data_IF_583260896139
#
_entry.id   IF_583260896139
#
_cell.length_a   1.000
_cell.length_b   1.000
_cell.length_c   1.000
_cell.angle_alpha   90.00
_cell.angle_beta   90.00
_cell.angle_gamma   90.00
#
_symmetry.space_group_name_H-M   'P 1'
#
loop_
_entity.id
_entity.type
_entity.pdbx_description
1 polymer ?
#
# COMPACT_ATOMS: atom_id res chain seq x y z
N UNK A 1 16.13 -41.95 8.72
CA UNK A 1 15.47 -41.05 8.63
C UNK A 1 15.90 -39.69 9.08
N UNK A 2 16.44 -39.07 8.17
CA UNK A 2 15.34 -37.79 7.95
C UNK A 2 14.99 -36.79 8.95
N UNK A 3 15.36 -35.96 8.89
CA UNK A 3 16.05 -34.81 7.77
C UNK A 3 16.11 -33.41 8.67
N UNK A 4 17.26 -32.63 8.12
CA UNK A 4 17.35 -31.35 8.71
C UNK A 4 16.54 -30.28 7.80
N UNK A 5 16.08 -29.45 8.81
CA UNK A 5 15.57 -28.36 8.15
C UNK A 5 16.15 -26.71 8.84
N UNK A 6 16.93 -26.60 7.25
CA UNK A 6 17.34 -24.92 7.32
C UNK A 6 15.90 -24.54 6.63
N UNK A 7 15.78 -23.34 7.13
CA UNK A 7 15.34 -22.67 6.47
C UNK A 7 16.21 -21.23 6.87
N UNK A 8 16.69 -20.68 5.81
CA UNK A 8 17.31 -19.20 5.15
C UNK A 8 17.32 -18.38 5.73
N UNK A 9 18.48 -17.72 6.16
CA UNK A 9 18.91 -16.12 6.80
C UNK A 9 17.80 -15.20 5.44
N UNK A 10 17.41 -14.60 5.78
CA UNK A 10 16.37 -13.58 5.08
C UNK A 10 17.62 -12.50 5.10
N UNK A 11 18.18 -12.30 3.60
CA UNK A 11 18.96 -11.49 3.13
C UNK A 11 18.31 -9.54 3.06
N UNK A 12 18.46 -9.12 4.39
CA UNK A 12 18.17 -7.90 4.14
C UNK A 12 19.04 -7.07 3.48
N UNK A 13 19.33 -6.94 2.18
CA UNK A 13 19.37 -5.60 1.79
C UNK A 13 18.92 -4.22 1.87
N UNK A 14 19.53 -3.87 2.24
CA UNK A 14 19.09 -2.26 2.80
C UNK A 14 18.12 -1.73 1.41
N UNK A 15 16.74 -2.48 2.02
CA UNK A 15 15.46 -1.77 1.01
C UNK A 15 15.32 -0.22 0.72
N UNK A 16 15.61 0.43 0.25
CA UNK A 16 15.61 1.88 0.34
C UNK A 16 14.18 2.60 0.44
N UNK A 17 13.64 3.12 1.84
CA UNK A 17 13.06 3.21 2.60
C UNK A 17 11.73 4.19 1.62
N UNK A 18 11.05 3.57 0.70
CA UNK A 18 9.97 3.89 0.05
C UNK A 18 8.88 4.36 0.37
N UNK A 19 8.39 5.85 0.37
CA UNK A 19 7.09 6.42 1.15
C UNK A 19 5.95 5.48 1.01
N UNK A 20 5.46 5.20 1.95
CA UNK A 20 3.82 4.72 1.55
C UNK A 20 2.96 5.91 1.70
N UNK A 21 2.61 6.00 0.37
CA UNK A 21 1.63 6.97 0.13
C UNK A 21 0.06 6.47 0.89
N UNK A 22 -0.49 5.63 0.97
CA UNK A 22 -1.88 5.09 1.74
C UNK A 22 -1.75 5.47 2.60
N UNK A 23 -1.09 6.08 3.68
CA UNK A 23 -1.26 6.64 5.35
C UNK A 23 -1.01 7.93 5.05
N UNK A 24 -0.97 8.92 3.19
CA UNK A 24 -1.13 10.54 3.69
C UNK A 24 -2.33 10.90 3.46
N UNK A 25 -2.47 11.74 3.90
CA UNK A 25 -3.65 12.80 3.97
C UNK A 25 -4.02 13.85 2.62
N UNK A 26 -4.50 14.10 1.99
CA UNK A 26 -4.86 14.91 1.04
C UNK A 26 -3.53 16.18 1.02
N UNK A 27 -3.93 16.70 2.23
CA UNK A 27 -2.62 17.65 2.10
C UNK A 27 -0.78 17.04 2.46
N UNK A 28 -1.21 16.49 2.49
CA UNK A 28 0.68 15.41 3.27
C UNK A 28 0.83 15.13 1.80
N UNK A 29 -0.33 14.60 0.98
CA UNK A 29 0.24 14.33 -0.41
C UNK A 29 0.51 15.63 -0.96
N UNK A 30 -0.33 16.60 -1.42
CA UNK A 30 0.30 18.04 -1.75
C UNK A 30 1.25 18.57 -1.65
N UNK A 31 1.93 18.51 0.04
CA UNK A 31 3.16 18.93 0.37
C UNK A 31 4.37 18.09 -0.20
N UNK A 32 4.11 16.57 -0.34
CA UNK A 32 4.95 15.69 -0.69
C UNK A 32 4.84 15.98 -2.82
N UNK A 33 3.93 16.37 -3.25
CA UNK A 33 4.40 16.41 -5.01
C UNK A 33 4.82 17.78 -4.42
N UNK A 34 4.63 18.68 -4.32
CA UNK A 34 6.09 19.95 -4.32
C UNK A 34 6.80 20.02 -3.97
N UNK A 35 7.60 19.24 -2.93
CA UNK A 35 9.09 18.44 -2.66
C UNK A 35 9.52 17.74 -3.45
N UNK A 36 8.59 17.22 -4.46
CA UNK A 36 9.30 16.52 -5.62
C UNK A 36 9.52 17.21 -6.76
N UNK A 37 8.96 18.61 -6.70
CA UNK A 37 9.06 19.28 -7.90
C UNK A 37 7.66 19.30 -8.67
N UNK A 38 6.33 18.55 -8.40
CA UNK A 38 5.64 18.65 -9.21
C UNK A 38 4.28 19.65 -8.29
N UNK A 39 3.23 18.94 -9.13
CA UNK A 39 2.16 20.30 -8.72
C UNK A 39 0.91 19.49 -7.49
N UNK A 40 0.73 20.47 -6.58
CA UNK A 40 0.17 19.72 -5.58
C UNK A 40 -1.04 19.06 -6.32
N UNK A 41 -1.43 19.31 -7.49
CA UNK A 41 -3.42 19.17 -7.43
C UNK A 41 -3.02 17.74 -8.46
N UNK A 42 -1.62 16.90 -8.17
CA UNK A 42 -1.39 15.81 -8.88
C UNK A 42 -1.98 14.52 -7.25
N UNK A 43 -1.50 15.28 -6.29
CA UNK A 43 -2.22 14.31 -4.78
C UNK A 43 -3.68 14.34 -5.00
N UNK A 44 -4.50 14.77 -5.79
CA UNK A 44 -6.19 14.25 -5.89
C UNK A 44 -6.07 13.61 -6.88
N UNK A 45 -4.84 13.25 -8.44
CA UNK A 45 -5.27 11.92 -8.64
C UNK A 45 -4.81 11.10 -8.34
N UNK A 46 -3.72 11.12 -7.44
CA UNK A 46 -3.37 9.36 -6.67
C UNK A 46 -4.41 9.43 -5.68
N UNK A 47 -5.34 10.34 -5.43
CA UNK A 47 -6.15 10.04 -4.68
C UNK A 47 -7.48 9.24 -5.34
N UNK A 48 -7.68 9.80 -6.20
CA UNK A 48 -8.78 8.94 -7.05
C UNK A 48 -8.53 7.68 -7.21
N UNK A 49 -7.35 7.40 -7.59
CA UNK A 49 -6.57 6.46 -8.11
C UNK A 49 -6.88 5.31 -6.89
N UNK A 50 -6.04 5.59 -5.80
CA UNK A 50 -5.83 4.77 -4.75
C UNK A 50 -7.40 4.40 -4.13
N UNK A 51 -8.15 5.98 -4.03
CA UNK A 51 -9.58 5.76 -2.72
C UNK A 51 -10.50 5.25 -3.10
N UNK A 52 -11.38 6.20 -4.88
CA UNK A 52 -12.13 5.68 -5.56
C UNK A 52 -12.28 4.54 -6.39
N UNK A 53 -10.49 4.16 -7.25
CA UNK A 53 -10.31 3.25 -7.99
C UNK A 53 -10.19 2.18 -7.68
N UNK A 54 -9.58 1.57 -6.21
CA UNK A 54 -8.92 0.80 -5.24
C UNK A 54 -7.71 0.12 -6.28
N UNK A 55 -6.77 1.34 -7.16
CA UNK A 55 -5.57 0.71 -8.05
C UNK A 55 -4.65 1.16 -7.23
N UNK A 56 -3.97 0.49 -6.75
CA UNK A 56 -2.41 0.50 -5.89
C UNK A 56 -1.05 0.39 -6.77
N UNK A 57 -1.48 -0.10 -7.86
CA UNK A 57 -0.34 -0.04 -9.14
C UNK A 57 -0.14 1.11 -9.94
N UNK A 58 0.88 1.99 -9.65
CA UNK A 58 1.21 3.14 -10.24
C UNK A 58 1.66 2.76 -11.73
N UNK A 59 1.48 1.82 -12.37
CA UNK A 59 1.70 1.63 -14.01
C UNK A 59 0.39 2.15 -14.70
N UNK A 60 -0.75 2.01 -13.90
CA UNK A 60 -2.01 1.34 -14.09
C UNK A 60 -3.09 2.90 -14.32
N UNK A 61 -1.73 4.03 -13.30
CA UNK A 61 -2.25 5.37 -13.51
C UNK A 61 -2.08 6.02 -14.63
N UNK A 62 -2.99 5.92 -15.70
CA UNK A 62 -2.51 6.58 -16.95
C UNK A 62 -2.61 7.77 -17.35
N UNK A 63 -2.90 8.84 -16.33
CA UNK A 63 -3.14 10.10 -16.23
C UNK A 63 -1.78 10.89 -15.33
N UNK A 64 -1.11 10.08 -15.29
CA UNK A 64 0.28 10.63 -14.79
C UNK A 64 1.23 9.98 -15.82
N UNK A 65 2.15 11.21 -16.16
CA UNK A 65 3.30 10.73 -17.28
C UNK A 65 3.87 10.05 -16.91
N UNK A 66 4.54 9.42 -18.15
CA UNK A 66 6.12 8.28 -18.04
C UNK A 66 6.95 8.34 -17.21
N UNK A 67 7.55 9.71 -16.86
CA UNK A 67 8.55 10.30 -16.26
C UNK A 67 7.86 10.43 -15.18
N UNK A 68 6.97 10.64 -14.80
CA UNK A 68 6.93 10.88 -12.84
C UNK A 68 6.02 9.76 -12.56
N UNK A 69 5.19 8.77 -13.49
CA UNK A 69 5.40 7.00 -13.04
C UNK A 69 6.65 6.74 -12.36
N UNK A 70 7.86 6.69 -13.81
CA UNK A 70 9.12 6.48 -13.24
C UNK A 70 10.18 6.23 -11.85
N UNK A 71 9.94 8.30 -11.63
CA UNK A 71 9.97 8.80 -10.55
C UNK A 71 9.35 8.27 -9.51
N UNK A 72 7.66 8.18 -9.57
CA UNK A 72 7.85 7.60 -8.06
C UNK A 72 7.70 5.89 -7.85
N UNK A 73 7.52 5.04 -8.68
CA UNK A 73 8.32 3.83 -8.45
C UNK A 73 9.44 3.73 -7.96
N UNK A 74 10.90 4.52 -7.67
CA UNK A 74 12.12 4.27 -7.13
C UNK A 74 11.95 5.12 -5.47
N UNK A 75 10.55 5.71 -5.51
CA UNK A 75 10.51 6.86 -3.94
C UNK A 75 9.66 6.45 -3.16
N UNK A 76 8.37 5.87 -3.92
CA UNK A 76 6.85 5.77 -3.53
C UNK A 76 6.73 3.91 -3.25
N UNK A 77 5.75 4.04 -2.60
CA UNK A 77 5.38 2.46 -2.67
C UNK A 77 3.60 3.01 -2.03
N UNK A 78 2.59 1.97 -2.78
CA UNK A 78 1.45 1.78 -2.28
C UNK A 78 1.00 0.68 -1.11
N UNK A 79 0.99 0.06 -0.71
CA UNK A 79 1.13 -1.19 0.32
C UNK A 79 -0.49 -1.18 1.40
N UNK A 80 -0.88 -2.33 0.82
CA UNK A 80 -2.17 -2.51 1.51
C UNK A 80 -1.62 -3.25 3.09
N UNK A 81 -2.34 -3.02 4.28
CA UNK A 81 -2.18 -4.21 5.05
C UNK A 81 -2.34 -5.84 5.17
N UNK A 82 -1.80 -6.21 5.35
CA UNK A 82 -1.76 -8.19 5.35
C UNK A 82 -2.91 -8.50 5.63
N UNK A 83 -3.80 -9.03 5.06
CA UNK A 83 -4.96 -10.00 5.68
C UNK A 83 -4.63 -11.11 6.10
N UNK A 84 -4.28 -11.37 7.49
CA UNK A 84 -4.30 -12.45 8.02
C UNK A 84 -4.92 -13.94 7.74
N UNK A 85 -6.59 -13.43 8.01
CA UNK A 85 -7.52 -14.39 7.93
C UNK A 85 -8.76 -14.05 7.61
N UNK A 86 -9.63 -14.13 7.03
CA UNK A 86 -10.82 -14.08 6.59
C UNK A 86 -11.98 -14.92 6.82
N UNK A 87 -13.18 -14.03 7.25
CA UNK A 87 -13.75 -15.38 7.72
C UNK A 87 -15.48 -14.76 7.12
N UNK A 88 -15.67 -15.70 6.50
CA UNK A 88 -17.56 -14.82 5.93
C UNK A 88 -18.61 -15.81 6.28
N UNK A 89 -20.16 -15.17 6.68
CA UNK A 89 -20.80 -15.62 7.38
C UNK A 89 -22.17 -15.90 6.65
N UNK A 90 -22.77 -16.67 6.84
CA UNK A 90 -24.24 -17.10 6.08
C UNK A 90 -25.14 -15.71 5.86
N UNK A 91 -25.10 -14.92 6.85
CA UNK A 91 -26.10 -14.15 6.54
C UNK A 91 -25.37 -12.62 6.08
N UNK A 92 -24.01 -12.60 5.32
CA UNK A 92 -23.01 -11.92 3.97
C UNK A 92 -22.23 -11.15 5.32
N UNK A 93 -22.16 -11.42 6.69
CA UNK A 93 -21.10 -10.12 7.37
C UNK A 93 -19.87 -11.40 6.87
N UNK A 94 -18.74 -9.97 6.96
CA UNK A 94 -17.37 -10.55 6.56
C UNK A 94 -16.22 -9.89 7.91
N UNK A 95 -15.59 -10.79 8.40
CA UNK A 95 -14.67 -10.73 9.27
C UNK A 95 -13.14 -10.95 8.38
N UNK A 96 -12.17 -9.56 8.97
CA UNK A 96 -11.18 -9.65 8.44
C UNK A 96 -9.84 -10.00 9.89
N UNK A 97 -8.83 -10.21 10.20
CA UNK A 97 -7.87 -10.05 10.43
C UNK A 97 -7.09 -9.37 9.67
N UNK A 98 -6.10 -8.08 10.50
CA UNK A 98 -5.64 -7.78 9.58
C UNK A 98 -4.14 -6.96 10.42
N UNK A 99 -3.15 -7.42 9.87
CA UNK A 99 -1.80 -7.19 10.53
C UNK A 99 -1.33 -6.06 10.49
N UNK A 100 -0.97 -5.26 11.68
CA UNK A 100 -0.60 -4.05 11.37
C UNK A 100 0.98 -3.94 11.80
N UNK A 101 2.08 -2.84 11.82
CA UNK A 101 3.18 -2.43 11.90
C UNK A 101 3.48 -2.93 13.48
N UNK A 102 4.42 -3.39 13.62
CA UNK A 102 4.92 -3.83 15.05
C UNK A 102 4.09 -5.44 15.37
N UNK A 103 3.55 -5.79 14.60
CA UNK A 103 3.14 -7.00 14.64
C UNK A 103 2.21 -7.82 15.28
N UNK A 104 1.14 -6.68 15.36
CA UNK A 104 -0.19 -6.49 16.45
C UNK A 104 -1.21 -7.26 15.48
N UNK A 105 -2.15 -7.40 15.31
CA UNK A 105 -3.39 -7.57 15.03
C UNK A 105 -4.58 -7.03 14.69
N UNK A 106 -4.96 -6.59 13.77
CA UNK A 106 -6.41 -5.39 14.11
C UNK A 106 -7.97 -6.47 13.70
N UNK A 107 -9.07 -6.41 14.28
CA UNK A 107 -10.03 -6.69 13.61
C UNK A 107 -11.46 -5.44 12.46
N UNK A 108 -11.62 -6.04 11.59
CA UNK A 108 -12.50 -5.09 10.87
C UNK A 108 -13.75 -5.92 10.49
N UNK A 109 -15.02 -5.73 10.51
CA UNK A 109 -15.87 -6.09 9.99
C UNK A 109 -17.10 -5.26 8.88
N UNK A 110 -17.46 -6.19 8.67
CA UNK A 110 -18.21 -5.46 6.82
C UNK A 110 -20.20 -6.28 7.44
N UNK A 111 -20.34 -5.21 7.17
CA UNK A 111 -21.75 -5.54 7.62
C UNK A 111 -22.85 -4.86 6.66
N UNK A 112 -23.20 -5.89 5.72
CA UNK A 112 -23.75 -5.38 4.21
C UNK A 112 -25.56 -5.07 4.88
#
# INVERSE_FOLDING_TARGET
>A
MSQSVEVTATNEEPQQVKTNLLGFSASKLGDFFEQIGEKRFRATQIIKWIHQMGVCDLDQMTNLSKDLREKLKDIVQISLPEVVSCQDSTDGTRKWLIKVDGGSCIEMGYIP
#
